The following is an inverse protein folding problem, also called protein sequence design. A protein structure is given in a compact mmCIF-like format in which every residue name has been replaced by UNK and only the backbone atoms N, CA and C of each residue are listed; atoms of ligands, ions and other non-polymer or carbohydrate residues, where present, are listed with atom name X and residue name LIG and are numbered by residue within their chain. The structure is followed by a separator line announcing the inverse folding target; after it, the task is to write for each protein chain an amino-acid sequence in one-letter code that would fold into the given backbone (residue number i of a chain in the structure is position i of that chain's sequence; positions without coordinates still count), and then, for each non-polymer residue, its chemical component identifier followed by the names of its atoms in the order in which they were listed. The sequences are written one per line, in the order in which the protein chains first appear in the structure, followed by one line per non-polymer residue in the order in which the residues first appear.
data_IF_438492977631
#
_entry.id   IF_438492977631
#
_cell.length_a   1.000
_cell.length_b   1.000
_cell.length_c   1.000
_cell.angle_alpha   90.00
_cell.angle_beta   90.00
_cell.angle_gamma   90.00
#
_symmetry.space_group_name_H-M   'P 1'
#
loop_
_entity.id
_entity.type
_entity.pdbx_description
1 polymer ?
#
# COMPACT_ATOMS: atom_id res chain seq x y z
N UNK A 1 30.28 -0.28 75.34
CA UNK A 1 29.26 -0.73 75.53
C UNK A 1 28.40 -0.12 74.52
N UNK A 2 27.92 1.37 75.09
CA UNK A 2 26.89 2.08 74.59
C UNK A 2 27.44 2.40 72.91
N UNK A 3 28.41 2.32 73.00
CA UNK A 3 29.01 3.13 71.17
C UNK A 3 29.17 2.06 70.59
N UNK A 4 29.04 1.19 70.69
CA UNK A 4 29.16 -0.35 69.76
C UNK A 4 27.65 -0.43 69.45
N UNK A 5 26.78 -0.23 70.42
CA UNK A 5 25.05 -0.63 70.12
C UNK A 5 24.94 0.73 69.41
N UNK A 6 25.97 1.92 69.76
CA UNK A 6 25.17 3.01 68.79
C UNK A 6 25.30 2.99 67.35
N UNK A 7 26.84 2.18 67.82
CA UNK A 7 26.98 2.28 65.81
C UNK A 7 26.25 1.36 64.87
N UNK A 8 25.88 -0.44 65.71
CA UNK A 8 24.83 -1.06 65.06
C UNK A 8 24.02 -0.66 65.03
N UNK A 9 23.08 0.21 65.79
CA UNK A 9 22.12 1.08 65.49
C UNK A 9 22.08 1.85 64.09
N UNK A 10 22.83 2.63 64.01
CA UNK A 10 23.22 3.35 62.45
C UNK A 10 23.45 2.67 61.30
N UNK A 11 24.04 1.74 61.53
CA UNK A 11 24.48 0.52 60.45
C UNK A 11 23.01 0.03 59.71
N UNK A 12 22.44 -0.61 60.88
CA UNK A 12 21.30 -1.18 60.75
C UNK A 12 20.07 0.07 59.89
N UNK A 13 20.20 1.16 60.28
CA UNK A 13 19.22 2.19 59.66
C UNK A 13 19.87 2.51 58.43
N UNK A 14 21.18 2.61 58.29
CA UNK A 14 21.62 2.70 56.87
C UNK A 14 21.31 1.93 55.72
N UNK A 15 21.44 0.45 56.62
CA UNK A 15 20.89 -0.79 55.78
C UNK A 15 19.50 -0.46 55.36
N UNK A 16 18.51 -0.52 56.54
CA UNK A 16 17.49 0.03 56.19
C UNK A 16 17.13 0.67 55.22
N UNK A 17 17.54 2.46 55.39
CA UNK A 17 17.69 3.61 54.35
C UNK A 17 18.04 2.99 52.73
N UNK A 18 19.05 2.37 52.57
CA UNK A 18 19.49 1.65 51.14
C UNK A 18 18.27 0.91 51.05
N UNK A 19 17.71 -0.36 51.45
CA UNK A 19 17.10 -0.82 51.29
C UNK A 19 15.35 -0.53 50.53
N UNK A 20 14.96 1.04 51.67
CA UNK A 20 13.90 1.22 51.10
C UNK A 20 13.94 1.79 49.52
N UNK A 21 15.04 2.74 49.72
CA UNK A 21 15.65 3.56 48.34
C UNK A 21 15.55 2.03 47.10
N UNK A 22 15.95 1.24 47.24
CA UNK A 22 16.22 0.47 46.06
C UNK A 22 15.14 -0.39 45.73
N UNK A 23 13.85 -0.25 47.00
CA UNK A 23 13.09 -0.74 46.84
C UNK A 23 11.77 0.02 45.69
N UNK A 24 11.96 1.58 46.24
CA UNK A 24 11.10 2.41 45.24
C UNK A 24 11.80 2.47 44.12
N UNK A 25 12.95 2.67 43.82
CA UNK A 25 13.68 2.48 41.95
C UNK A 25 13.15 1.48 41.54
N UNK A 26 13.04 0.20 42.11
CA UNK A 26 12.63 -0.93 41.11
C UNK A 26 11.05 -0.67 41.01
N UNK A 27 9.77 -0.34 41.90
CA UNK A 27 8.75 0.39 42.09
C UNK A 27 8.56 1.09 41.09
N UNK A 28 9.18 1.93 40.77
CA UNK A 28 9.20 3.53 40.00
C UNK A 28 9.71 2.70 38.57
N UNK A 29 10.26 2.10 38.43
CA UNK A 29 11.34 1.20 37.04
C UNK A 29 9.86 0.00 36.57
N UNK A 30 9.22 -0.29 37.93
CA UNK A 30 8.16 -1.52 37.10
C UNK A 30 7.11 -0.73 37.09
N UNK A 31 6.40 0.40 37.19
CA UNK A 31 5.32 1.68 36.46
C UNK A 31 5.86 1.79 35.48
N UNK A 32 6.76 2.32 34.94
CA UNK A 32 7.73 2.83 33.75
C UNK A 32 7.55 1.91 32.98
N UNK A 33 8.03 0.22 32.96
CA UNK A 33 7.82 -0.48 31.74
C UNK A 33 6.10 -0.98 31.61
N UNK A 34 5.48 -0.82 33.12
CA UNK A 34 4.13 -1.22 32.52
C UNK A 34 3.20 -0.02 31.59
N UNK A 35 3.65 1.35 32.30
CA UNK A 35 2.95 2.43 31.21
C UNK A 35 3.42 1.94 29.42
N UNK A 36 4.57 2.17 29.44
CA UNK A 36 5.38 1.87 27.98
C UNK A 36 4.78 0.26 27.62
N UNK A 37 4.81 -0.65 28.10
CA UNK A 37 3.98 -1.88 27.41
C UNK A 37 2.35 -1.47 27.67
N UNK A 38 1.57 -1.18 27.96
CA UNK A 38 0.06 -0.43 28.13
C UNK A 38 -0.20 0.99 26.43
N UNK A 39 0.87 1.76 26.68
CA UNK A 39 1.24 2.33 25.33
C UNK A 39 1.58 1.61 23.62
N UNK A 40 2.62 0.89 24.45
CA UNK A 40 2.80 0.13 23.02
C UNK A 40 2.04 -1.31 22.56
N UNK A 41 0.85 -1.44 23.47
CA UNK A 41 0.16 -2.35 23.03
C UNK A 41 -1.34 -1.91 22.31
N UNK A 42 -1.02 -0.42 22.76
CA UNK A 42 -2.33 0.50 22.30
C UNK A 42 -2.06 0.48 21.06
N UNK A 43 -0.92 1.18 20.89
CA UNK A 43 -0.43 1.72 19.26
C UNK A 43 -0.10 0.52 18.17
N UNK A 44 0.14 -0.95 18.79
CA UNK A 44 -0.20 -1.56 18.15
C UNK A 44 -1.39 -2.45 17.79
N UNK A 45 -2.77 -2.23 18.49
CA UNK A 45 -3.95 -2.32 18.26
C UNK A 45 -4.80 -1.30 17.00
N UNK A 46 -4.06 -0.03 17.20
CA UNK A 46 -4.55 0.92 16.28
C UNK A 46 -4.31 1.18 15.05
N UNK A 47 -2.63 0.13 14.73
CA UNK A 47 -2.44 0.13 13.27
C UNK A 47 -2.84 -0.66 12.61
N UNK A 48 -3.37 -0.09 11.42
CA UNK A 48 -3.92 -0.91 10.20
C UNK A 48 -3.30 -1.48 9.62
N UNK A 49 -2.08 -1.96 10.21
CA UNK A 49 -1.37 -2.88 9.27
C UNK A 49 -0.88 -4.27 10.37
N UNK A 50 -0.62 -5.63 10.28
CA UNK A 50 -0.23 -6.67 10.40
C UNK A 50 1.30 -6.16 10.83
N UNK A 51 1.69 -6.37 12.16
CA UNK A 51 3.00 -6.77 12.82
C UNK A 51 3.37 -7.89 13.42
N UNK A 52 4.28 -8.39 12.66
CA UNK A 52 4.80 -10.14 13.27
C UNK A 52 6.38 -9.71 13.77
N UNK A 53 6.47 -10.47 14.84
CA UNK A 53 7.59 -10.70 14.99
C UNK A 53 8.41 -12.28 15.02
N UNK A 54 9.62 -12.72 14.03
CA UNK A 54 9.48 -14.04 13.90
C UNK A 54 10.92 -14.45 14.36
N UNK A 55 10.72 -15.81 14.37
CA UNK A 55 12.59 -16.06 14.15
C UNK A 55 13.02 -16.61 13.35
N UNK A 56 13.72 -17.56 12.87
CA UNK A 56 14.76 -17.92 11.63
C UNK A 56 14.05 -19.03 10.86
N UNK A 57 13.24 -20.01 12.02
CA UNK A 57 12.21 -20.81 11.24
C UNK A 57 10.92 -20.68 10.80
N UNK A 58 10.57 -18.70 10.86
CA UNK A 58 9.55 -18.37 10.28
C UNK A 58 8.20 -18.64 11.05
N UNK A 59 8.49 -18.93 12.38
CA UNK A 59 7.50 -19.48 13.27
C UNK A 59 7.77 -17.62 14.35
N UNK A 60 6.34 -17.28 13.93
CA UNK A 60 5.78 -16.04 15.21
C UNK A 60 5.71 -15.73 16.39
N UNK A 61 6.62 -15.14 16.91
CA UNK A 61 6.65 -15.50 18.36
C UNK A 61 5.92 -14.44 19.14
N UNK A 62 5.87 -12.97 18.25
CA UNK A 62 4.54 -11.58 18.31
C UNK A 62 3.89 -11.45 17.01
N UNK A 63 2.59 -11.22 17.71
CA UNK A 63 2.23 -10.27 16.80
C UNK A 63 0.76 -9.40 17.09
N UNK A 64 0.06 -8.51 16.62
CA UNK A 64 -1.05 -7.65 16.87
C UNK A 64 -2.01 -8.56 15.66
N UNK A 65 -1.95 -9.73 15.51
CA UNK A 65 -2.71 -9.99 14.50
C UNK A 65 -4.13 -10.36 15.26
N UNK A 66 -4.19 -10.68 16.44
CA UNK A 66 -5.05 -11.43 17.12
C UNK A 66 -5.94 -10.06 17.27
N UNK A 67 -5.50 -9.40 17.81
CA UNK A 67 -5.83 -7.97 17.94
C UNK A 67 -6.58 -6.64 16.99
N UNK A 68 -6.27 -7.26 15.90
CA UNK A 68 -6.72 -6.87 14.89
C UNK A 68 -7.92 -7.66 14.26
N UNK A 69 -7.94 -8.32 14.11
CA UNK A 69 -8.86 -9.42 13.45
C UNK A 69 -9.83 -9.88 14.22
N UNK A 70 -9.92 -9.72 16.04
CA UNK A 70 -10.64 -9.87 17.11
C UNK A 70 -10.95 -11.85 17.37
N UNK A 71 -9.55 -12.14 16.98
CA UNK A 71 -9.41 -13.72 16.98
C UNK A 71 -8.97 -13.82 18.04
N UNK A 72 -9.08 -15.42 18.39
CA UNK A 72 -8.08 -15.75 19.64
C UNK A 72 -7.22 -16.32 19.43
N UNK A 73 -5.87 -16.14 20.06
CA UNK A 73 -5.02 -16.98 19.91
C UNK A 73 -4.88 -18.14 20.38
N UNK A 74 -4.76 -19.13 19.44
CA UNK A 74 -5.02 -21.36 19.80
C UNK A 74 -3.54 -21.30 20.50
N UNK A 75 -2.31 -20.47 20.70
CA UNK A 75 -1.44 -20.97 21.61
C UNK A 75 -0.49 -21.82 21.00
N UNK A 76 -1.02 -22.45 19.77
CA UNK A 76 0.53 -23.04 18.49
C UNK A 76 0.99 -22.04 18.12
N UNK A 77 2.37 -22.42 18.45
CA UNK A 77 3.17 -21.90 17.15
C UNK A 77 2.75 -21.99 15.78
N UNK A 78 2.56 -20.88 15.34
CA UNK A 78 2.07 -20.20 13.32
C UNK A 78 3.59 -20.18 12.45
N UNK A 79 3.40 -20.12 11.75
CA UNK A 79 4.55 -19.60 10.60
C UNK A 79 3.80 -18.53 9.96
N UNK A 80 4.01 -17.81 9.61
CA UNK A 80 3.65 -16.67 9.01
C UNK A 80 2.42 -16.68 8.03
N UNK A 81 3.09 -17.91 6.91
CA UNK A 81 1.30 -18.26 6.17
C UNK A 81 0.51 -18.77 6.63
N UNK A 82 0.43 -19.67 7.96
CA UNK A 82 -0.38 -20.34 8.56
C UNK A 82 -1.34 -18.94 9.38
N UNK A 83 -0.62 -18.27 9.70
CA UNK A 83 -1.34 -16.92 10.95
C UNK A 83 -2.51 -16.43 9.62
N UNK A 84 -1.82 -16.02 8.48
CA UNK A 84 -2.47 -15.08 7.55
C UNK A 84 -3.43 -16.07 6.62
N UNK A 85 -3.82 -17.48 7.08
CA UNK A 85 -4.58 -17.95 6.30
C UNK A 85 -4.53 -18.20 4.70
N UNK A 86 -2.98 -18.50 4.29
CA UNK A 86 -2.63 -18.67 2.89
C UNK A 86 -2.95 -19.54 2.15
N UNK A 87 -3.73 -19.69 1.00
CA UNK A 87 -4.13 -20.71 0.86
C UNK A 87 -2.74 -22.38 0.44
N UNK A 88 -1.85 -21.55 0.32
CA UNK A 88 -0.37 -21.87 0.09
C UNK A 88 -0.12 -23.26 1.15
N UNK A 89 -0.68 -22.65 2.17
CA UNK A 89 -0.33 -23.20 3.43
C UNK A 89 -1.01 -24.29 4.63
N UNK A 90 -2.37 -24.40 3.89
CA UNK A 90 -3.78 -25.22 4.17
C UNK A 90 -3.19 -26.54 4.23
N UNK A 91 -2.54 -26.96 3.89
CA UNK A 91 -2.55 -28.53 3.24
C UNK A 91 -1.16 -28.92 3.79
N UNK A 92 0.26 -28.01 3.69
CA UNK A 92 1.07 -29.03 4.02
C UNK A 92 2.04 -27.74 4.89
N UNK A 93 1.36 -26.58 5.28
CA UNK A 93 2.40 -25.91 6.56
C UNK A 93 2.77 -24.85 5.32
N UNK A 94 2.72 -23.71 5.98
CA UNK A 94 4.20 -22.57 5.51
C UNK A 94 5.18 -23.21 5.04
N UNK A 95 5.25 -22.95 3.67
CA UNK A 95 6.96 -23.25 3.44
C UNK A 95 7.31 -24.90 2.74
N UNK A 96 6.42 -25.58 2.77
CA UNK A 96 6.28 -27.09 2.33
C UNK A 96 5.30 -27.21 1.12
N UNK A 97 4.52 -26.15 0.51
CA UNK A 97 4.00 -25.83 -0.51
C UNK A 97 4.44 -25.72 -1.97
N UNK A 98 4.23 -26.24 -2.92
CA UNK A 98 5.03 -26.16 -4.49
C UNK A 98 5.13 -24.52 -4.53
N UNK A 99 4.17 -23.80 -4.72
CA UNK A 99 4.40 -22.33 -4.29
C UNK A 99 4.99 -21.75 -3.87
N UNK A 100 5.08 -22.64 -2.20
CA UNK A 100 6.21 -21.68 -1.38
C UNK A 100 7.54 -21.38 -1.63
N UNK A 101 7.83 -22.40 -2.77
CA UNK A 101 9.27 -21.80 -3.34
C UNK A 101 9.72 -20.92 -3.85
N UNK A 102 8.44 -20.45 -4.76
CA UNK A 102 8.94 -18.99 -5.16
C UNK A 102 8.01 -18.01 -4.62
N UNK A 103 7.41 -18.16 -3.85
CA UNK A 103 6.89 -16.83 -2.35
C UNK A 103 7.81 -15.66 -2.45
N UNK A 104 7.56 -14.43 -2.60
CA UNK A 104 8.40 -13.36 -2.61
C UNK A 104 8.73 -12.64 -1.19
N UNK A 105 7.77 -13.12 -0.30
CA UNK A 105 7.83 -12.97 1.00
C UNK A 105 8.78 -13.66 1.28
N UNK A 106 8.42 -14.86 1.46
CA UNK A 106 9.31 -16.47 2.30
C UNK A 106 10.90 -15.98 1.62
N UNK A 107 10.90 -15.64 0.13
CA UNK A 107 12.59 -15.08 -0.33
C UNK A 107 13.08 -13.90 0.08
N UNK A 108 12.20 -12.95 0.53
CA UNK A 108 12.62 -11.67 1.21
C UNK A 108 13.01 -12.02 3.00
N UNK A 109 12.34 -12.99 3.36
CA UNK A 109 12.59 -12.89 4.53
C UNK A 109 14.25 -13.75 5.03
N UNK A 110 14.39 -14.97 3.91
CA UNK A 110 15.03 -15.66 3.58
C UNK A 110 16.81 -15.01 3.68
N UNK A 111 16.67 -14.35 2.90
CA UNK A 111 17.77 -13.18 2.27
C UNK A 111 18.18 -12.18 3.30
N UNK A 112 16.64 -11.84 4.06
CA UNK A 112 16.63 -10.65 5.22
C UNK A 112 17.88 -11.79 6.73
N UNK A 113 17.54 -12.59 7.12
CA UNK A 113 18.27 -13.69 7.71
C UNK A 113 19.69 -13.84 7.13
N UNK A 114 20.11 -14.06 5.87
CA UNK A 114 21.34 -14.17 5.89
C UNK A 114 22.34 -12.97 5.86
N UNK A 115 21.91 -11.67 4.91
CA UNK A 115 22.56 -10.58 4.80
C UNK A 115 22.45 -9.84 6.37
N UNK A 116 21.19 -9.97 6.60
CA UNK A 116 21.07 -9.01 7.84
C UNK A 116 20.28 -7.94 7.17
N UNK A 117 19.76 -7.70 5.86
CA UNK A 117 19.77 -5.98 5.39
C UNK A 117 18.38 -6.24 6.02
N UNK A 118 17.73 -5.14 5.98
CA UNK A 118 15.79 -5.06 5.81
C UNK A 118 15.46 -4.48 4.66
N UNK A 119 14.29 -4.90 4.13
CA UNK A 119 13.78 -5.08 3.06
C UNK A 119 12.37 -4.04 3.02
N UNK A 120 11.88 -3.13 2.53
CA UNK A 120 11.03 -2.05 2.16
C UNK A 120 9.81 -2.23 0.90
N UNK A 121 8.66 -2.05 1.75
CA UNK A 121 7.97 -2.48 0.33
C UNK A 121 7.76 -3.22 -0.84
N UNK A 122 7.58 -4.71 -0.65
CA UNK A 122 7.71 -5.87 -1.50
C UNK A 122 6.12 -5.70 -1.46
N UNK A 123 5.82 -4.85 -2.99
CA UNK A 123 4.16 -5.44 -3.38
C UNK A 123 4.47 -7.11 -3.75
N UNK A 124 3.23 -7.53 -3.40
CA UNK A 124 2.96 -8.75 -3.83
C UNK A 124 1.64 -9.19 -3.93
N UNK A 125 1.07 -10.08 -4.18
CA UNK A 125 0.04 -10.37 -4.14
C UNK A 125 -0.40 -11.94 -3.66
N UNK A 126 -1.27 -11.97 -2.56
CA UNK A 126 -1.41 -13.40 -1.88
C UNK A 126 -3.32 -13.92 -1.78
N UNK A 127 -2.95 -15.46 -1.54
CA UNK A 127 -4.55 -15.87 -1.86
C UNK A 127 -4.61 -16.19 -0.50
N UNK A 128 -5.68 -15.92 0.51
CA UNK A 128 -6.31 -16.24 1.88
C UNK A 128 -7.21 -16.47 1.74
N UNK A 129 -7.36 -17.34 2.56
CA UNK A 129 -8.93 -18.06 2.87
C UNK A 129 -9.72 -17.08 4.13
N UNK A 130 -11.02 -17.11 3.53
CA UNK A 130 -11.95 -16.73 4.97
C UNK A 130 -12.17 -18.03 5.90
N UNK A 131 -13.17 -17.78 7.25
CA UNK A 131 -13.42 -18.56 7.89
C UNK A 131 -14.53 -19.41 6.98
N UNK A 132 -15.50 -19.11 6.01
CA UNK A 132 -16.75 -19.53 4.96
C UNK A 132 -15.86 -20.46 4.27
N UNK A 133 -14.47 -20.49 4.19
CA UNK A 133 -13.64 -21.40 3.28
C UNK A 133 -13.60 -20.51 1.55
N UNK A 134 -14.06 -19.34 1.56
CA UNK A 134 -14.16 -18.82 0.59
C UNK A 134 -12.64 -17.91 0.04
N UNK A 135 -11.82 -17.94 -0.63
CA UNK A 135 -10.48 -17.54 -1.10
C UNK A 135 -10.29 -16.16 -1.71
N UNK A 136 -10.19 -15.08 -1.31
CA UNK A 136 -9.86 -13.73 -1.84
C UNK A 136 -8.21 -13.82 -1.90
N UNK A 137 -8.45 -12.92 -3.24
CA UNK A 137 -7.21 -12.28 -3.79
C UNK A 137 -6.85 -10.93 -2.92
N UNK A 138 -5.60 -10.95 -2.38
CA UNK A 138 -5.13 -9.73 -1.51
C UNK A 138 -3.82 -8.94 -2.17
N UNK A 139 -3.86 -7.69 -1.92
CA UNK A 139 -2.42 -7.25 -2.59
C UNK A 139 -1.86 -6.51 -1.32
N UNK A 140 -0.62 -6.81 -0.87
CA UNK A 140 -0.33 -6.57 0.28
C UNK A 140 1.26 -6.03 0.24
N UNK A 141 1.75 -4.91 0.66
CA UNK A 141 3.00 -4.25 0.81
C UNK A 141 3.57 -4.72 1.75
N UNK A 142 4.79 -5.45 2.15
CA UNK A 142 5.76 -6.10 2.75
C UNK A 142 6.57 -5.37 3.30
N UNK A 143 7.38 -5.44 4.89
CA UNK A 143 8.64 -4.54 5.03
C UNK A 143 9.19 -5.58 6.02
N UNK A 144 10.60 -5.68 6.23
CA UNK A 144 10.90 -6.75 7.28
C UNK A 144 12.28 -6.19 7.88
N UNK A 145 12.45 -5.96 8.73
CA UNK A 145 13.65 -5.41 9.36
C UNK A 145 14.35 -6.42 10.46
N UNK A 146 15.69 -7.17 10.08
CA UNK A 146 16.46 -8.04 10.98
C UNK A 146 17.01 -7.32 12.73
N UNK A 147 16.61 -8.03 13.43
CA UNK A 147 16.72 -7.52 15.04
C UNK A 147 17.75 -9.00 15.51
N UNK A 148 18.14 -8.76 16.35
CA UNK A 148 18.91 -9.34 17.12
C UNK A 148 18.72 -8.64 18.94
N UNK A 149 17.92 -9.90 19.36
CA UNK A 149 17.25 -9.37 20.76
C UNK A 149 18.11 -10.57 21.71
N UNK A 150 18.55 -10.16 22.93
CA UNK A 150 19.44 -11.04 23.66
C UNK A 150 19.94 -12.71 23.11
N UNK A 151 21.09 -12.11 21.78
CA UNK A 151 21.52 -12.97 20.81
C UNK A 151 20.66 -14.17 20.34
N UNK A 152 19.45 -13.94 20.18
CA UNK A 152 18.61 -14.44 19.35
C UNK A 152 17.98 -13.45 18.24
N UNK A 153 18.33 -14.06 16.63
CA UNK A 153 18.35 -13.30 15.40
C UNK A 153 16.82 -13.68 15.38
N UNK A 154 15.86 -12.99 14.91
CA UNK A 154 14.94 -11.90 14.63
C UNK A 154 14.15 -11.06 13.96
N UNK A 155 13.26 -11.40 12.97
CA UNK A 155 12.68 -10.17 12.29
C UNK A 155 11.59 -9.87 12.44
N UNK A 156 11.16 -8.17 12.25
CA UNK A 156 10.35 -7.49 12.75
C UNK A 156 9.38 -7.59 11.12
N UNK A 157 8.34 -7.86 10.79
CA UNK A 157 7.76 -7.57 9.52
C UNK A 157 6.29 -7.05 9.22
N UNK A 158 6.24 -6.20 8.76
CA UNK A 158 4.94 -5.25 8.67
C UNK A 158 4.18 -6.27 7.95
N UNK A 159 2.69 -5.57 7.26
CA UNK A 159 2.31 -6.54 6.36
C UNK A 159 1.26 -5.70 5.83
N UNK A 160 1.02 -4.62 5.10
CA UNK A 160 -0.50 -3.39 4.91
C UNK A 160 -0.90 -4.51 3.72
N UNK A 161 -2.24 -4.35 3.82
CA UNK A 161 -3.43 -4.57 2.85
C UNK A 161 -3.34 -3.17 1.83
N UNK A 162 -3.06 -3.16 0.25
CA UNK A 162 -2.59 -2.15 -0.30
C UNK A 162 -4.08 -2.25 -1.57
N UNK A 163 -5.06 -3.18 -0.84
CA UNK A 163 -5.24 -3.97 -2.35
C UNK A 163 -6.54 -2.56 -2.95
N UNK A 164 -7.55 -2.11 -1.50
CA UNK A 164 -8.49 -0.35 -1.78
C UNK A 164 -7.14 0.60 -3.14
N UNK A 165 -5.75 0.80 -2.23
CA UNK A 165 -5.18 1.32 -3.56
C UNK A 165 -5.05 1.18 -4.47
N UNK A 166 -4.13 0.12 -4.66
CA UNK A 166 -4.01 -0.72 -6.00
C UNK A 166 -5.63 -0.60 -7.07
N UNK A 167 -6.79 -0.91 -6.27
CA UNK A 167 -7.90 -0.69 -7.59
C UNK A 167 -8.39 0.66 -7.38
N UNK A 168 -8.17 1.45 -6.39
CA UNK A 168 -8.10 2.89 -6.81
C UNK A 168 -7.09 3.69 -7.98
N UNK A 169 -5.86 2.81 -7.83
CA UNK A 169 -5.24 3.64 -8.76
C UNK A 169 -5.93 2.89 -10.33
N UNK A 170 -6.20 1.87 -10.18
CA UNK A 170 -6.41 1.28 -11.35
C UNK A 170 -7.72 2.26 -11.75
N UNK A 171 -8.67 2.23 -10.97
CA UNK A 171 -9.95 3.47 -11.59
C UNK A 171 -9.43 4.59 -12.40
N UNK A 172 -8.70 5.09 -11.45
CA UNK A 172 -7.57 6.48 -11.74
C UNK A 172 -7.22 6.45 -13.18
N UNK A 173 -6.12 5.28 -13.13
CA UNK A 173 -5.84 5.39 -14.83
C UNK A 173 -6.77 5.26 -16.17
N UNK A 174 -8.19 4.20 -15.57
CA UNK A 174 -8.68 4.42 -16.74
C UNK A 174 -9.38 5.50 -17.08
N UNK A 175 -9.92 5.96 -15.67
CA UNK A 175 -10.56 7.55 -16.23
C UNK A 175 -9.43 8.63 -16.88
N UNK A 176 -7.85 8.71 -16.45
CA UNK A 176 -7.09 9.67 -16.90
C UNK A 176 -7.34 9.09 -18.81
N UNK A 177 -6.87 7.80 -18.91
CA UNK A 177 -6.92 7.64 -20.29
C UNK A 177 -8.18 7.71 -21.04
N UNK A 178 -9.43 7.55 -20.50
CA UNK A 178 -10.86 7.88 -21.61
C UNK A 178 -10.99 9.67 -21.71
N UNK A 179 -10.34 9.69 -20.84
CA UNK A 179 -10.04 11.65 -20.87
C UNK A 179 -9.42 12.03 -21.77
N UNK A 180 -8.35 11.30 -22.21
CA UNK A 180 -7.42 11.72 -23.45
C UNK A 180 -7.93 10.98 -24.77
N UNK A 181 -8.28 10.48 -24.80
CA UNK A 181 -9.48 9.65 -25.61
C UNK A 181 -10.20 10.90 -26.14
N UNK A 182 -11.36 11.01 -25.60
CA UNK A 182 -12.20 11.84 -25.84
C UNK A 182 -11.58 13.43 -25.91
N UNK A 183 -10.60 13.81 -26.07
CA UNK A 183 -9.52 14.81 -25.66
C UNK A 183 -9.53 15.02 -27.60
N UNK A 184 -8.59 13.43 -27.41
CA UNK A 184 -8.02 13.63 -29.04
C UNK A 184 -9.59 13.24 -30.73
N UNK A 185 -10.43 12.76 -29.68
CA UNK A 185 -11.31 12.79 -30.54
C UNK A 185 -11.86 14.23 -31.09
N UNK A 186 -12.18 14.55 -29.74
CA UNK A 186 -12.79 16.46 -29.92
C UNK A 186 -11.51 17.24 -30.94
N UNK A 187 -10.40 16.94 -30.50
CA UNK A 187 -9.38 17.84 -31.75
C UNK A 187 -9.09 17.20 -33.02
N UNK A 188 -9.52 15.62 -33.19
CA UNK A 188 -9.49 15.43 -34.60
C UNK A 188 -10.89 15.82 -35.46
N UNK A 189 -12.15 15.92 -34.16
CA UNK A 189 -13.18 16.75 -34.73
C UNK A 189 -13.25 18.12 -35.34
N UNK A 190 -12.85 18.92 -34.37
CA UNK A 190 -12.25 20.22 -34.90
C UNK A 190 -11.45 20.85 -36.27
N UNK A 191 -10.49 19.63 -36.66
CA UNK A 191 -9.29 19.78 -37.26
C UNK A 191 -10.42 19.40 -39.05
N UNK A 192 -11.31 18.37 -39.11
CA UNK A 192 -11.96 17.53 -39.74
C UNK A 192 -12.92 18.99 -39.60
N UNK A 193 -13.95 19.48 -38.91
CA UNK A 193 -14.55 20.76 -39.45
C UNK A 193 -14.11 22.39 -39.94
N UNK A 194 -13.07 22.61 -39.55
CA UNK A 194 -11.90 23.65 -39.87
C UNK A 194 -11.88 23.35 -41.22
N UNK A 195 -11.46 22.24 -41.81
CA UNK A 195 -10.94 22.19 -43.62
C UNK A 195 -11.98 21.91 -43.77
N UNK A 196 -13.34 21.19 -43.68
CA UNK A 196 -14.76 21.45 -44.11
C UNK A 196 -14.79 22.88 -44.72
N UNK A 197 -14.99 23.40 -43.23
CA UNK A 197 -15.39 25.01 -43.73
C UNK A 197 -14.38 25.75 -44.72
N UNK A 198 -13.03 25.52 -44.55
CA UNK A 198 -12.13 26.44 -45.24
C UNK A 198 -12.76 25.78 -47.02
N UNK A 199 -12.73 23.76 -47.18
CA UNK A 199 -13.13 24.16 -48.17
C UNK A 199 -14.30 25.04 -48.87
N UNK A 200 -15.15 24.90 -48.36
CA UNK A 200 -16.80 25.58 -48.56
C UNK A 200 -16.35 27.15 -48.94
N UNK A 201 -15.57 27.60 -47.90
CA UNK A 201 -15.22 28.95 -47.95
C UNK A 201 -14.90 29.71 -49.64
N UNK A 202 -13.36 28.58 -49.55
CA UNK A 202 -12.99 28.66 -50.71
C UNK A 202 -13.40 28.71 -52.24
N UNK A 203 -14.61 27.49 -52.20
CA UNK A 203 -15.17 27.39 -53.54
C UNK A 203 -16.24 28.63 -53.08
N UNK A 204 -17.03 28.91 -52.17
CA UNK A 204 -17.85 30.15 -52.61
C UNK A 204 -17.17 31.55 -52.89
N UNK A 205 -15.95 31.79 -52.34
CA UNK A 205 -15.16 32.38 -52.98
C UNK A 205 -14.43 32.47 -53.94
N UNK A 206 -14.46 31.34 -54.80
CA UNK A 206 -13.69 31.39 -56.00
C UNK A 206 -14.80 31.35 -57.10
N UNK A 207 -16.32 31.02 -56.61
CA UNK A 207 -17.47 31.28 -57.34
C UNK A 207 -17.67 33.04 -57.29
N UNK A 208 -17.25 33.52 -56.35
CA UNK A 208 -17.81 35.45 -55.90
C UNK A 208 -16.64 35.83 -56.77
N UNK A 209 -15.60 35.46 -57.06
CA UNK A 209 -14.13 36.11 -58.06
C UNK A 209 -14.89 36.24 -59.43
N UNK A 210 -14.91 34.64 -59.74
CA UNK A 210 -15.72 34.08 -61.07
C UNK A 210 -16.77 35.59 -61.76
N UNK A 211 -17.84 35.49 -60.69
CA UNK A 211 -19.23 36.73 -61.33
C UNK A 211 -18.43 37.74 -61.09
N UNK A 212 -17.42 38.19 -60.12
CA UNK A 212 -17.34 39.87 -60.45
C UNK A 212 -16.43 40.15 -61.19
N UNK A 213 -15.28 39.32 -61.80
CA UNK A 213 -14.28 39.39 -62.43
C UNK A 213 -14.55 39.57 -63.91
N UNK A 214 -15.05 38.06 -64.25
CA UNK A 214 -15.47 38.03 -65.48
C UNK A 214 -16.35 38.37 -66.25
N UNK A 215 -16.39 39.66 -67.24
CA UNK A 215 -16.87 40.09 -67.59
C UNK A 215 -17.95 39.41 -69.01
N UNK A 216 -17.61 38.65 -69.15
CA UNK A 216 -17.34 37.63 -70.26
C UNK A 216 -18.63 36.36 -69.99
N UNK A 217 -19.17 36.68 -68.90
CA UNK A 217 -20.16 35.18 -68.58
C UNK A 217 -21.84 36.03 -68.52
N UNK A 218 -22.57 34.60 -69.57
CA UNK A 218 -23.66 35.32 -69.85
C UNK A 218 -24.58 34.51 -68.31
N UNK A 219 -25.71 35.45 -68.62
CA UNK A 219 -26.71 35.51 -67.23
C UNK A 219 -26.90 33.83 -67.00
N UNK A 220 -27.17 33.17 -67.94
CA UNK A 220 -26.99 31.30 -67.04
C UNK A 220 -25.89 31.22 -66.52
N UNK A 221 -24.51 31.58 -67.18
CA UNK A 221 -23.51 30.86 -66.19
C UNK A 221 -23.34 31.93 -65.22
N UNK A 222 -24.02 32.72 -64.74
CA UNK A 222 -24.20 33.73 -63.54
C UNK A 222 -24.96 33.12 -62.41
N UNK A 223 -25.96 32.83 -62.90
CA UNK A 223 -27.13 32.18 -62.31
C UNK A 223 -26.40 30.57 -61.78
N UNK A 224 -26.12 29.78 -62.75
CA UNK A 224 -25.60 28.91 -62.15
C UNK A 224 -24.63 29.18 -60.94
N UNK A 225 -23.77 29.85 -61.19
CA UNK A 225 -22.60 29.85 -60.39
C UNK A 225 -23.01 30.37 -58.65
N UNK A 226 -24.45 31.50 -58.73
CA UNK A 226 -25.36 32.10 -57.63
C UNK A 226 -25.93 30.41 -56.85
N UNK A 227 -25.99 29.55 -57.70
CA UNK A 227 -26.94 28.42 -57.18
C UNK A 227 -25.90 27.53 -56.29
N UNK A 228 -24.58 27.77 -57.06
CA UNK A 228 -23.46 26.60 -56.37
C UNK A 228 -23.15 27.29 -55.39
N UNK A 229 -23.16 28.66 -55.23
CA UNK A 229 -22.61 29.46 -53.72
C UNK A 229 -23.76 29.45 -52.90
N UNK A 230 -25.30 28.77 -52.47
CA UNK A 230 -26.37 28.96 -52.44
C UNK A 230 -25.72 27.51 -51.51
N UNK A 231 -25.75 26.07 -52.22
CA UNK A 231 -25.50 25.14 -52.01
C UNK A 231 -24.29 24.80 -50.92
N UNK A 232 -23.53 25.40 -50.86
CA UNK A 232 -21.68 25.23 -50.02
C UNK A 232 -22.42 26.65 -48.81
N UNK A 233 -23.27 27.47 -48.95
CA UNK A 233 -23.41 28.09 -47.96
C UNK A 233 -24.50 27.66 -46.86
N UNK A 234 -25.01 26.70 -47.13
CA UNK A 234 -26.40 25.73 -45.72
C UNK A 234 -25.24 24.15 -45.53
#
# INVERSE_FOLDING_TARGET
YYIIIAILICVILFILYKYIQAKQIISDKKGEIKTSEALFNFILQHIKSYILVIDRNFIVEKTNYYAITDTEDSGQPKRVGELLNCVNSLNKGCGNGELCKACPIRQAITETFKTKKSFSNLETTVSLRLSDKKTFKCNVAVSGSYMNIHNRPQMCITIHDITELKQAQIRLQDALAKTERIEKSKFTFLEKLSNEINDQLNCILGWTNLISTDKTLTPNQQNEYMNLIYEHSD
#
